data_IF_244135051867
#
_entry.id   IF_244135051867
#
_cell.length_a   1.000
_cell.length_b   1.000
_cell.length_c   1.000
_cell.angle_alpha   90.00
_cell.angle_beta   90.00
_cell.angle_gamma   90.00
#
_symmetry.space_group_name_H-M   'P 1'
#
loop_
_entity.id
_entity.type
_entity.pdbx_description
1 polymer ?
#
# COMPACT_ATOMS: atom_id res chain seq x y z
N UNK A 1 -35.46 13.81 -14.43
CA UNK A 1 -34.08 13.11 -14.68
C UNK A 1 -32.76 13.55 -14.10
N UNK A 2 -32.93 15.02 -13.38
CA UNK A 2 -31.77 15.85 -13.19
C UNK A 2 -31.07 15.14 -11.46
N UNK A 3 -31.80 14.74 -10.76
CA UNK A 3 -30.96 14.42 -9.48
C UNK A 3 -30.49 13.46 -9.82
N UNK A 4 -30.29 12.46 -10.42
CA UNK A 4 -29.27 11.28 -10.78
C UNK A 4 -27.50 11.85 -11.20
N UNK A 5 -28.00 13.03 -11.82
CA UNK A 5 -26.54 13.57 -12.34
C UNK A 5 -25.57 14.61 -11.48
N UNK A 6 -26.32 15.00 -10.70
CA UNK A 6 -25.89 15.69 -9.95
C UNK A 6 -25.05 15.11 -8.97
N UNK A 7 -25.73 13.99 -8.29
CA UNK A 7 -25.45 12.78 -7.15
C UNK A 7 -23.91 12.37 -7.64
N UNK A 8 -23.60 11.98 -9.11
CA UNK A 8 -22.32 11.40 -9.90
C UNK A 8 -21.79 12.35 -9.97
N UNK A 9 -21.65 13.78 -9.87
CA UNK A 9 -20.84 14.83 -9.88
C UNK A 9 -20.23 14.70 -8.08
N UNK A 10 -20.82 14.75 -7.35
CA UNK A 10 -20.47 14.93 -5.91
C UNK A 10 -19.79 13.32 -5.59
N UNK A 11 -20.26 12.61 -5.96
CA UNK A 11 -18.94 11.41 -6.03
C UNK A 11 -18.26 10.89 -6.21
N UNK A 12 -17.47 12.11 -7.82
CA UNK A 12 -16.73 11.87 -7.99
C UNK A 12 -15.86 12.84 -7.87
N UNK A 13 -16.27 14.27 -7.20
CA UNK A 13 -15.77 14.94 -6.66
C UNK A 13 -14.94 14.41 -5.34
N UNK A 14 -15.56 13.66 -4.29
CA UNK A 14 -15.40 13.77 -3.50
C UNK A 14 -14.32 12.08 -3.37
N UNK A 15 -14.31 11.44 -4.36
CA UNK A 15 -13.39 10.29 -4.43
C UNK A 15 -12.37 11.37 -5.58
N UNK A 16 -12.05 12.03 -6.23
CA UNK A 16 -11.21 12.86 -6.33
C UNK A 16 -10.45 13.67 -5.03
N UNK A 17 -11.11 14.02 -4.53
CA UNK A 17 -10.73 15.09 -3.18
C UNK A 17 -9.89 13.44 -1.85
N UNK A 18 -10.64 12.56 -1.64
CA UNK A 18 -10.11 11.33 -1.12
C UNK A 18 -8.55 11.17 -1.63
N UNK A 19 -8.79 10.75 -3.01
CA UNK A 19 -7.32 10.32 -3.69
C UNK A 19 -6.16 11.45 -3.60
N UNK A 20 -6.59 12.98 -3.91
CA UNK A 20 -5.86 13.81 -3.81
C UNK A 20 -5.32 13.97 -2.20
N UNK A 21 -6.29 13.55 -0.95
CA UNK A 21 -5.46 13.90 0.41
C UNK A 21 -4.78 12.42 0.84
N UNK A 22 -4.93 11.00 -0.24
CA UNK A 22 -4.26 10.19 0.15
C UNK A 22 -2.72 10.42 -0.64
N UNK A 23 -2.81 11.12 -1.79
CA UNK A 23 -1.95 10.97 -3.03
C UNK A 23 -0.34 12.31 -1.86
N UNK A 24 -1.39 13.45 -1.59
CA UNK A 24 -0.71 14.37 -0.31
C UNK A 24 -0.21 14.02 0.66
N UNK A 25 -1.03 13.13 1.42
CA UNK A 25 -0.09 11.93 2.40
C UNK A 25 1.00 11.48 2.06
N UNK A 26 1.12 10.91 0.95
CA UNK A 26 1.93 10.12 0.14
C UNK A 26 3.18 10.72 0.07
N UNK A 27 2.83 12.02 -0.26
CA UNK A 27 3.81 13.24 -0.41
C UNK A 27 4.46 13.82 0.69
N UNK A 28 3.63 13.78 1.59
CA UNK A 28 4.25 14.92 3.04
C UNK A 28 5.38 13.17 3.78
N UNK A 29 4.76 12.23 3.55
CA UNK A 29 5.14 11.21 4.44
C UNK A 29 6.75 10.49 3.55
N UNK A 30 6.82 11.69 2.35
CA UNK A 30 8.26 10.98 2.19
C UNK A 30 8.93 9.76 1.76
N UNK A 31 10.35 8.84 1.88
CA UNK A 31 11.10 7.93 2.10
C UNK A 31 10.72 7.81 2.98
N UNK A 32 10.45 7.85 4.16
CA UNK A 32 10.30 7.96 5.80
C UNK A 32 9.44 6.79 6.44
N UNK A 33 8.11 6.34 5.35
CA UNK A 33 7.25 5.75 5.21
C UNK A 33 7.64 3.81 5.83
N UNK A 34 7.60 3.67 7.28
CA UNK A 34 8.00 2.53 7.77
C UNK A 34 7.09 1.55 7.32
N UNK A 35 6.70 0.28 6.37
CA UNK A 35 5.66 -0.31 6.30
C UNK A 35 5.65 -1.39 7.66
N UNK A 36 4.84 -1.70 8.49
CA UNK A 36 5.14 -2.60 9.14
C UNK A 36 4.11 -4.11 8.95
N UNK A 37 3.97 -4.56 9.49
CA UNK A 37 3.22 -6.14 9.35
C UNK A 37 2.92 -6.77 8.29
N UNK A 38 2.63 -7.96 7.90
CA UNK A 38 2.92 -9.20 7.02
C UNK A 38 1.69 -8.65 5.59
N UNK A 39 2.72 -8.29 4.49
CA UNK A 39 2.26 -8.08 3.14
C UNK A 39 0.64 -9.24 3.15
N UNK A 40 0.60 -10.45 3.55
CA UNK A 40 -0.42 -11.09 3.54
C UNK A 40 -1.82 -10.75 4.25
N UNK A 41 -1.50 -10.23 5.21
CA UNK A 41 -2.53 -9.66 6.14
C UNK A 41 -3.17 -8.25 5.65
N UNK A 42 -2.02 -7.36 5.00
CA UNK A 42 -2.37 -5.83 4.31
C UNK A 42 -4.00 -6.24 3.34
N UNK A 43 -4.36 -4.56 3.70
CA UNK A 43 -5.28 -4.72 2.48
C UNK A 43 -5.01 -3.98 0.91
N UNK A 44 -5.81 -4.09 0.07
CA UNK A 44 -5.50 -3.81 -1.18
C UNK A 44 -5.14 -1.97 -1.23
N UNK A 45 -5.68 -1.19 -0.77
CA UNK A 45 -5.05 0.07 -0.83
C UNK A 45 -3.59 0.40 0.17
N UNK A 46 -3.34 -0.80 1.36
CA UNK A 46 -2.18 -0.40 1.81
C UNK A 46 -0.79 -1.32 0.76
N UNK A 47 -1.57 -2.47 -0.06
CA UNK A 47 -0.25 -3.42 -1.11
C UNK A 47 -0.64 -2.17 -2.01
N UNK A 48 -1.04 -1.07 -2.65
CA UNK A 48 -1.03 0.18 -3.66
C UNK A 48 0.14 0.93 -2.93
N UNK A 49 -0.01 1.27 -1.75
CA UNK A 49 0.99 2.10 -1.06
C UNK A 49 2.34 1.58 -1.40
N UNK A 50 2.65 0.50 -0.87
CA UNK A 50 3.69 -0.43 -0.76
C UNK A 50 4.00 -0.78 -2.50
N UNK A 51 3.41 -1.16 -3.66
CA UNK A 51 3.94 -0.68 -4.90
C UNK A 51 4.17 0.56 -5.15
N UNK A 52 3.24 1.60 -4.97
CA UNK A 52 3.58 3.15 -5.29
C UNK A 52 5.37 2.86 -4.60
N UNK A 53 5.71 2.96 -3.42
CA UNK A 53 6.47 3.02 -2.78
C UNK A 53 8.07 2.32 -3.52
N UNK A 54 7.79 1.32 -3.91
CA UNK A 54 8.66 0.57 -4.95
C UNK A 54 8.69 0.57 -6.12
N UNK A 55 7.84 1.77 -6.62
CA UNK A 55 7.67 2.37 -8.26
C UNK A 55 7.59 1.03 -9.07
N UNK A 56 6.29 0.03 -8.37
CA UNK A 56 6.04 -0.76 -9.62
C UNK A 56 4.39 -1.09 -9.66
N UNK A 57 3.88 -1.66 -10.69
CA UNK A 57 2.46 -1.59 -11.41
C UNK A 57 1.43 -1.72 -9.87
N UNK A 58 0.49 -1.24 -10.01
CA UNK A 58 -0.71 -1.46 -9.06
C UNK A 58 -1.91 -1.88 -9.66
N UNK A 59 -1.81 -2.10 -11.02
CA UNK A 59 -2.74 -2.90 -11.43
C UNK A 59 -3.50 -4.40 -11.31
N UNK A 60 -4.72 -4.47 -11.48
CA UNK A 60 -5.36 -6.02 -11.20
C UNK A 60 -6.02 -5.84 -9.53
N UNK A 61 -6.42 -7.09 -9.64
CA UNK A 61 -6.57 -7.31 -8.05
C UNK A 61 -5.62 -7.49 -6.91
N UNK A 62 -6.12 -7.59 -5.85
CA UNK A 62 -5.62 -7.54 -4.63
C UNK A 62 -4.63 -8.56 -4.58
N UNK A 63 -4.82 -9.46 -5.20
CA UNK A 63 -3.63 -10.68 -5.38
C UNK A 63 -2.60 -10.32 -6.24
N UNK A 64 -3.12 -9.68 -7.48
CA UNK A 64 -1.93 -9.88 -8.70
C UNK A 64 -1.16 -8.12 -7.87
N UNK A 65 -1.37 -7.35 -7.38
CA UNK A 65 -0.75 -5.94 -6.65
C UNK A 65 0.21 -6.89 -5.38
N UNK A 66 -0.39 -7.82 -4.67
CA UNK A 66 0.69 -8.78 -3.90
C UNK A 66 1.61 -9.57 -4.08
N UNK A 67 1.27 -10.23 -5.77
CA UNK A 67 1.98 -11.19 -6.07
C UNK A 67 3.32 -10.33 -6.53
N UNK A 68 2.92 -9.08 -7.37
CA UNK A 68 3.87 -7.96 -8.26
C UNK A 68 5.04 -7.38 -7.18
N UNK A 69 4.17 -6.97 -5.72
CA UNK A 69 5.48 -7.00 -4.54
C UNK A 69 6.23 -8.17 -4.37
N UNK A 70 5.86 -9.30 -4.18
CA UNK A 70 6.44 -10.63 -3.39
C UNK A 70 7.56 -10.53 -4.97
N UNK A 71 6.77 -10.89 -5.85
CA UNK A 71 7.94 -10.81 -7.39
C UNK A 71 8.97 -10.30 -7.27
N UNK A 72 8.55 -8.84 -6.93
CA UNK A 72 9.98 -7.59 -6.79
C UNK A 72 10.83 -7.74 -5.70
N UNK A 73 10.20 -8.04 -4.66
CA UNK A 73 11.43 -8.56 -3.17
C UNK A 73 12.12 -10.00 -3.47
N UNK A 74 11.70 -10.64 -4.43
CA UNK A 74 12.01 -11.86 -4.83
C UNK A 74 13.58 -11.63 -5.76
N UNK A 75 13.27 -10.90 -6.70
CA UNK A 75 14.10 -10.38 -7.53
C UNK A 75 15.04 -8.92 -7.01
N UNK A 76 15.02 -8.28 -6.11
CA UNK A 76 15.74 -7.41 -4.83
C UNK A 76 15.85 -8.05 -3.41
N UNK A 77 16.54 -8.95 -3.53
CA UNK A 77 16.85 -8.79 -1.55
C UNK A 77 17.13 -7.91 -1.07
N UNK A 78 17.59 -6.92 -1.99
CA UNK A 78 18.62 -6.05 -1.20
C UNK A 78 17.44 -5.48 -0.32
N UNK A 79 16.51 -4.84 -1.07
CA UNK A 79 15.68 -4.14 -0.48
C UNK A 79 14.61 -4.99 1.03
N UNK A 80 14.69 -6.04 1.08
CA UNK A 80 14.16 -6.29 2.15
C UNK A 80 14.94 -6.46 3.91
N UNK A 81 16.30 -5.79 3.39
CA UNK A 81 17.09 -5.10 4.33
C UNK A 81 16.94 -4.09 4.71
N UNK A 82 15.92 -2.98 3.71
CA UNK A 82 15.61 -1.64 3.25
C UNK A 82 14.81 -1.14 4.97
N UNK A 83 15.43 -0.36 5.73
CA UNK A 83 14.40 0.10 7.24
C UNK A 83 13.00 -0.24 6.59
N UNK A 84 12.76 0.57 5.50
CA UNK A 84 11.15 0.94 5.50
C UNK A 84 10.29 -0.44 5.30
N UNK A 85 11.21 -1.45 4.63
CA UNK A 85 10.29 -2.59 4.51
C UNK A 85 11.00 -3.78 4.98
N UNK A 86 11.96 -3.84 5.69
CA UNK A 86 12.85 -4.88 6.69
C UNK A 86 11.19 -5.38 7.73
N UNK A 87 10.30 -4.29 8.24
CA UNK A 87 9.06 -4.64 8.91
C UNK A 87 8.42 -5.77 8.22
N UNK A 88 7.98 -5.45 7.10
CA UNK A 88 7.11 -5.86 6.11
C UNK A 88 7.43 -7.90 6.69
N UNK A 89 9.08 -8.30 6.29
CA UNK A 89 9.71 -9.66 6.37
C UNK A 89 9.89 -9.83 7.77
N UNK A 90 10.34 -8.89 8.72
CA UNK A 90 10.60 -9.49 10.50
C UNK A 90 9.07 -10.14 10.47
N UNK A 91 8.99 -11.38 10.78
CA UNK A 91 8.45 -12.38 11.02
C UNK A 91 8.61 -12.25 12.92
N UNK A 92 8.32 -11.07 13.00
CA UNK A 92 8.57 -11.11 14.69
C UNK A 92 6.76 -11.64 15.02
N UNK A 93 7.57 -13.09 14.95
CA UNK A 93 6.29 -14.26 16.29
C UNK A 93 5.29 -13.19 17.17
N UNK A 94 4.42 -12.72 17.14
CA UNK A 94 3.46 -12.20 18.45
C UNK A 94 3.58 -13.76 19.25
N UNK A 95 4.84 -14.06 19.52
CA UNK A 95 4.14 -15.65 20.38
C UNK A 95 5.57 -15.99 21.23
N UNK A 96 6.81 -15.20 20.91
CA UNK A 96 7.51 -15.75 22.31
C UNK A 96 7.19 -14.89 23.57
N UNK A 97 6.18 -15.40 24.37
CA UNK A 97 5.88 -15.31 25.33
C UNK A 97 7.16 -15.51 26.29
N UNK A 98 8.13 -14.69 26.92
CA UNK A 98 9.68 -15.02 27.62
C UNK A 98 8.91 -15.97 28.59
N UNK A 99 9.94 -16.86 29.28
CA UNK A 99 9.50 -17.56 30.16
C UNK A 99 9.40 -17.02 31.37
#
# INVERSE_FOLDING_TARGET
REAKAQKKMAAVAQRAAKDAERSARRAAQGADVRFTGSLSTKNKDDLIDIATALVISTDGTKSDVLKAIKDHFEANPELKSDTRFTELFSNRSRGQKRA
#
